data_IF_540415653499
#
_entry.id   IF_540415653499
#
_cell.length_a   1.000
_cell.length_b   1.000
_cell.length_c   1.000
_cell.angle_alpha   90.00
_cell.angle_beta   90.00
_cell.angle_gamma   90.00
#
_symmetry.space_group_name_H-M   'P 1'
#
loop_
_entity.id
_entity.type
_entity.pdbx_description
1 polymer ?
#
# COMPACT_ATOMS: atom_id res chain seq x y z
N UNK A 1 -2.13 7.64 -9.05
CA UNK A 1 -2.90 7.29 -7.91
C UNK A 1 -3.94 8.26 -7.76
N UNK A 2 -3.59 9.29 -7.68
CA UNK A 2 -4.97 10.10 -7.15
C UNK A 2 -6.05 10.49 -8.12
N UNK A 3 -5.94 10.28 -9.81
CA UNK A 3 -6.44 9.36 -10.58
C UNK A 3 -7.52 8.85 -10.87
N UNK A 4 -6.70 7.42 -10.32
CA UNK A 4 -7.45 6.33 -9.77
C UNK A 4 -8.15 6.68 -8.80
N UNK A 5 -8.04 7.21 -7.95
CA UNK A 5 -8.78 7.20 -6.61
C UNK A 5 -10.04 7.82 -6.80
N UNK A 6 -9.39 9.19 -7.72
CA UNK A 6 -10.83 10.16 -7.92
C UNK A 6 -11.65 9.57 -9.07
N UNK A 7 -11.19 8.94 -10.16
CA UNK A 7 -12.23 7.88 -11.01
C UNK A 7 -12.70 6.44 -10.27
N UNK A 8 -12.26 5.69 -9.43
CA UNK A 8 -12.55 4.14 -8.89
C UNK A 8 -12.78 4.74 -7.48
N UNK A 9 -12.67 5.49 -6.88
CA UNK A 9 -12.79 5.83 -5.78
C UNK A 9 -14.27 5.54 -4.87
N UNK A 10 -15.39 5.34 -5.80
CA UNK A 10 -16.24 4.75 -5.49
C UNK A 10 -17.08 3.44 -5.67
N UNK A 11 -16.16 2.61 -6.05
CA UNK A 11 -16.30 1.51 -6.13
C UNK A 11 -14.93 0.59 -5.88
N UNK A 12 -14.08 0.98 -5.56
CA UNK A 12 -12.78 0.55 -5.27
C UNK A 12 -12.16 1.35 -3.74
N UNK A 13 -11.87 0.54 -2.88
CA UNK A 13 -11.52 1.47 -1.89
C UNK A 13 -9.82 0.85 -2.24
N UNK A 14 -9.45 2.60 -1.95
CA UNK A 14 -7.95 3.07 -2.78
C UNK A 14 -7.32 3.22 -1.30
N UNK A 15 -6.08 3.04 -0.68
CA UNK A 15 -5.06 2.89 0.57
C UNK A 15 -4.03 3.12 -0.17
N UNK A 16 -3.41 3.66 0.53
CA UNK A 16 -1.53 3.89 0.51
C UNK A 16 -1.18 3.19 2.04
N UNK A 17 -0.17 2.40 1.42
CA UNK A 17 0.59 1.75 3.05
C UNK A 17 1.59 2.38 3.21
N UNK A 18 2.39 3.37 3.84
CA UNK A 18 3.54 3.74 4.23
C UNK A 18 4.52 2.92 4.77
N UNK A 19 5.38 2.13 4.14
CA UNK A 19 6.13 1.34 4.94
C UNK A 19 7.88 1.54 4.98
N UNK A 20 9.20 0.94 5.20
CA UNK A 20 9.97 1.59 5.46
C UNK A 20 10.54 2.31 4.48
N UNK A 21 11.49 3.20 4.48
CA UNK A 21 12.55 4.07 3.21
C UNK A 21 12.94 3.24 2.57
N UNK A 22 13.06 3.53 1.06
CA UNK A 22 13.71 2.64 0.48
C UNK A 22 15.53 3.65 0.78
N UNK A 23 15.66 4.82 1.10
CA UNK A 23 16.39 5.22 0.73
C UNK A 23 17.06 6.24 1.76
N UNK A 24 16.45 6.00 3.48
CA UNK A 24 17.27 6.32 3.96
C UNK A 24 18.56 7.22 4.06
N UNK A 25 19.43 8.06 5.26
CA UNK A 25 20.47 8.34 4.64
C UNK A 25 21.61 7.82 5.59
N UNK A 26 20.81 7.28 6.62
CA UNK A 26 21.81 5.84 7.29
C UNK A 26 21.53 4.42 6.95
N UNK A 27 20.24 4.53 5.79
CA UNK A 27 19.93 3.29 5.67
C UNK A 27 21.21 2.16 4.42
N UNK A 28 20.97 1.27 3.70
CA UNK A 28 21.56 0.39 2.94
C UNK A 28 21.86 1.38 1.63
N UNK A 29 21.05 2.19 0.98
CA UNK A 29 21.26 2.27 -0.66
C UNK A 29 19.89 4.36 -0.31
N UNK A 30 21.15 5.02 0.45
CA UNK A 30 21.25 6.62 0.18
C UNK A 30 21.16 7.24 -0.71
N UNK A 31 20.48 8.00 -0.81
CA UNK A 31 20.34 8.64 -2.70
C UNK A 31 20.22 9.85 -2.08
N UNK A 32 21.45 10.68 -3.37
CA UNK A 32 21.59 11.97 -2.72
C UNK A 32 20.67 13.01 -3.14
N UNK A 33 19.80 13.02 -4.16
CA UNK A 33 19.09 13.56 -4.63
C UNK A 33 17.16 13.28 -3.87
N UNK A 34 17.64 12.31 -3.14
CA UNK A 34 16.11 11.75 -2.29
C UNK A 34 16.02 12.87 -1.23
N UNK A 35 14.50 12.42 -0.36
CA UNK A 35 14.82 13.25 0.72
C UNK A 35 15.46 13.07 2.03
N UNK A 36 16.26 13.60 2.60
CA UNK A 36 16.99 13.56 3.89
C UNK A 36 16.19 13.14 4.71
N UNK A 37 15.96 11.97 5.20
CA UNK A 37 15.48 10.88 5.86
C UNK A 37 15.99 9.99 6.44
N UNK A 38 16.21 10.41 8.12
CA UNK A 38 16.88 9.25 8.50
C UNK A 38 16.23 7.71 9.32
N UNK A 39 16.22 6.39 9.11
CA UNK A 39 15.90 5.37 9.01
C UNK A 39 14.70 5.84 10.43
N UNK A 40 13.35 5.34 10.74
CA UNK A 40 12.63 5.47 11.63
C UNK A 40 12.65 4.33 12.36
N UNK A 41 13.31 4.03 13.78
CA UNK A 41 13.25 3.47 14.92
C UNK A 41 12.27 2.91 15.88
N UNK A 42 10.98 4.20 15.66
CA UNK A 42 9.89 3.96 16.35
C UNK A 42 8.14 4.01 14.92
N UNK A 43 7.30 3.46 16.10
CA UNK A 43 6.44 3.93 15.01
C UNK A 43 5.90 5.28 15.28
N UNK A 44 6.25 6.02 15.93
CA UNK A 44 5.83 7.78 16.19
C UNK A 44 6.74 8.37 15.31
N UNK A 45 8.38 7.91 14.99
CA UNK A 45 9.00 8.42 13.55
C UNK A 45 8.17 8.02 12.76
N UNK A 46 7.79 6.86 12.51
CA UNK A 46 7.50 6.59 10.51
C UNK A 46 6.13 7.18 10.01
N UNK A 47 5.60 7.55 11.69
CA UNK A 47 4.15 8.28 11.23
C UNK A 47 4.42 9.07 11.11
N UNK A 48 5.88 10.11 11.27
CA UNK A 48 5.54 11.90 11.34
C UNK A 48 6.65 12.15 9.64
N UNK A 49 7.55 10.75 9.29
CA UNK A 49 7.72 10.65 8.07
C UNK A 49 6.66 10.43 7.16
N UNK A 50 6.27 9.67 7.28
CA UNK A 50 4.33 9.41 6.58
C UNK A 50 4.01 10.48 6.29
N UNK A 51 3.56 11.40 6.93
CA UNK A 51 2.51 12.46 6.92
C UNK A 51 3.41 13.40 6.14
N UNK A 52 4.32 13.34 6.19
CA UNK A 52 5.52 14.49 5.53
C UNK A 52 5.05 14.11 4.23
N UNK A 53 5.25 12.62 3.47
CA UNK A 53 5.46 12.47 2.53
C UNK A 53 4.27 12.67 1.59
N UNK A 54 3.07 11.40 2.55
CA UNK A 54 1.67 12.54 2.36
C UNK A 54 1.36 13.63 2.04
N UNK A 55 2.12 14.36 2.61
CA UNK A 55 1.86 16.01 2.14
C UNK A 55 2.69 16.37 1.35
N UNK A 56 3.93 16.07 1.19
CA UNK A 56 4.59 16.40 0.11
C UNK A 56 4.42 15.58 -1.33
N UNK A 57 3.93 14.69 -1.60
CA UNK A 57 3.25 13.89 -3.00
C UNK A 57 2.04 14.59 -2.92
N UNK A 58 1.04 15.62 -1.90
CA UNK A 58 -0.11 15.55 -1.88
C UNK A 58 -1.52 14.49 -2.62
N UNK A 59 -1.04 13.57 -1.17
CA UNK A 59 -1.59 12.11 -1.62
C UNK A 59 -2.69 12.50 -0.26
N UNK A 60 -2.86 13.15 0.00
CA UNK A 60 -4.08 13.21 1.04
C UNK A 60 -5.27 13.21 1.33
N UNK A 61 -5.99 13.45 -0.31
CA UNK A 61 -7.24 12.50 -0.67
C UNK A 61 -7.55 10.92 -0.50
N UNK A 62 -6.44 10.45 -0.18
CA UNK A 62 -6.50 8.86 -0.28
C UNK A 62 -6.00 8.48 1.50
N UNK A 63 -6.70 7.80 1.74
CA UNK A 63 -6.51 6.82 3.27
C UNK A 63 -5.21 6.25 3.22
N UNK A 64 -3.68 6.69 4.21
CA UNK A 64 -2.91 6.78 4.44
C UNK A 64 -2.96 5.87 5.83
N UNK A 65 -2.64 4.55 5.73
CA UNK A 65 -1.95 3.94 7.25
C UNK A 65 -0.11 3.62 7.05
N UNK A 66 0.14 2.95 8.16
CA UNK A 66 1.36 2.97 8.08
C UNK A 66 2.16 1.83 8.69
N UNK A 67 2.92 0.88 8.19
CA UNK A 67 3.15 -0.27 8.66
C UNK A 67 4.20 0.08 10.16
N UNK A 68 4.13 -0.94 10.80
CA UNK A 68 4.44 -0.82 11.74
C UNK A 68 6.06 -0.98 11.86
N UNK A 69 7.05 -0.40 12.93
CA UNK A 69 8.15 -0.46 12.94
C UNK A 69 8.68 -2.01 12.77
N UNK A 70 8.13 -3.26 12.72
CA UNK A 70 8.65 -4.21 12.44
C UNK A 70 8.31 -5.20 11.39
N UNK A 71 7.94 -4.37 10.33
CA UNK A 71 7.68 -4.11 8.85
C UNK A 71 6.60 -5.80 8.21
N UNK A 72 6.18 -6.16 9.55
CA UNK A 72 5.44 -6.97 8.76
C UNK A 72 4.51 -6.73 7.57
N UNK A 73 4.05 -5.35 7.10
CA UNK A 73 3.19 -5.42 5.97
C UNK A 73 4.37 -5.66 4.74
N UNK A 74 5.40 -5.18 4.64
CA UNK A 74 6.42 -4.73 3.81
C UNK A 74 6.90 -6.49 3.78
N UNK A 75 6.68 -7.16 4.63
CA UNK A 75 7.50 -8.38 4.48
C UNK A 75 6.56 -9.77 3.86
N UNK A 76 5.14 -9.23 4.45
CA UNK A 76 4.14 -9.54 3.65
C UNK A 76 3.43 -9.90 1.97
N UNK A 77 3.81 -8.70 1.88
CA UNK A 77 3.23 -8.01 0.25
C UNK A 77 4.87 -7.67 -0.47
N UNK A 78 5.83 -7.92 0.20
CA UNK A 78 7.68 -8.07 0.03
C UNK A 78 7.43 -6.30 -1.32
N UNK A 79 7.03 -5.70 -0.35
CA UNK A 79 6.21 -4.68 -1.03
C UNK A 79 7.52 -3.28 -1.61
N UNK A 80 8.85 -3.37 -1.00
CA UNK A 80 10.09 -2.62 -1.25
C UNK A 80 10.49 -2.61 -3.16
N UNK A 81 11.19 -1.90 -3.66
CA UNK A 81 10.67 0.04 -2.69
C UNK A 81 9.44 0.33 -2.68
N UNK A 82 8.56 0.36 -3.71
CA UNK A 82 7.05 0.49 -3.77
C UNK A 82 6.49 -0.55 -4.32
N UNK A 83 5.21 -0.57 -4.21
CA UNK A 83 4.70 -1.69 -4.99
C UNK A 83 2.79 -1.51 -5.12
N UNK A 84 2.12 -2.07 -5.86
CA UNK A 84 0.84 -2.27 -6.32
C UNK A 84 0.32 -3.13 -6.63
N UNK A 85 -0.61 -3.26 -5.88
CA UNK A 85 -1.73 -4.84 -5.23
C UNK A 85 -3.21 -4.48 -5.90
N UNK A 86 -4.22 -5.42 -6.23
CA UNK A 86 -5.62 -5.14 -6.26
C UNK A 86 -5.84 -6.48 -5.26
N UNK A 87 -6.81 -6.54 -4.38
CA UNK A 87 -7.32 -7.52 -3.74
C UNK A 87 -9.06 -7.29 -4.70
N UNK A 88 -9.09 -9.18 -5.32
CA UNK A 88 -10.13 -8.69 -5.78
C UNK A 88 -11.84 -8.90 -4.41
N UNK A 89 -13.08 -9.18 -4.87
CA UNK A 89 -13.64 -8.91 -4.59
C UNK A 89 -14.17 -10.42 -3.38
N UNK A 90 -13.12 -11.29 -3.80
CA UNK A 90 -13.38 -12.62 -3.04
C UNK A 90 -12.40 -12.95 -2.03
N UNK A 91 -11.69 -11.86 -1.88
CA UNK A 91 -10.57 -11.15 -1.03
C UNK A 91 -9.23 -11.74 -0.98
N UNK A 92 -9.00 -12.59 -2.32
CA UNK A 92 -7.79 -12.72 -2.97
C UNK A 92 -7.01 -11.43 -3.88
N UNK A 93 -5.95 -11.97 -4.12
CA UNK A 93 -4.80 -10.97 -4.71
C UNK A 93 -5.12 -11.09 -6.39
N UNK A 94 -5.71 -9.81 -7.11
CA UNK A 94 -6.53 -10.18 -8.13
C UNK A 94 -5.36 -9.33 -9.38
N UNK A 95 -4.82 -8.80 -8.37
CA UNK A 95 -3.41 -8.41 -9.25
C UNK A 95 -1.88 -7.80 -8.59
N UNK A 96 -0.92 -8.28 -8.86
CA UNK A 96 0.37 -8.16 -7.83
C UNK A 96 1.46 -7.38 -8.83
N UNK A 97 1.47 -5.90 -8.74
CA UNK A 97 2.77 -5.12 -10.16
C UNK A 97 4.08 -6.08 -9.23
N UNK A 98 4.83 -5.12 -10.60
CA UNK A 98 6.18 -5.81 -10.17
C UNK A 98 6.71 -4.82 -9.20
N UNK A 99 8.03 -4.80 -8.55
CA UNK A 99 8.99 -4.13 -7.78
C UNK A 99 8.98 -2.60 -8.34
N UNK A 100 9.10 -1.36 -7.61
CA UNK A 100 9.41 -0.04 -7.87
C UNK A 100 10.41 0.16 -8.76
N UNK A 101 11.44 1.16 -8.87
CA UNK A 101 10.37 2.03 -9.93
C UNK A 101 10.32 1.22 -10.77
N UNK A 102 10.44 0.60 -12.00
CA UNK A 102 10.33 -0.27 -13.29
C UNK A 102 9.20 -1.27 -13.12
N UNK A 103 8.46 -1.39 -12.04
CA UNK A 103 7.19 -2.24 -11.88
C UNK A 103 6.12 -1.74 -11.56
N UNK A 104 6.51 -0.32 -10.67
CA UNK A 104 4.97 0.15 -10.49
C UNK A 104 4.46 0.76 -11.82
N UNK A 105 3.47 0.58 -12.28
CA UNK A 105 2.47 0.65 -13.33
C UNK A 105 1.04 1.15 -12.92
N UNK A 106 0.55 2.04 -13.09
CA UNK A 106 -0.30 2.50 -12.58
C UNK A 106 -1.80 2.11 -14.03
N UNK A 107 -1.27 1.94 -14.85
CA UNK A 107 -2.15 1.41 -15.98
C UNK A 107 -2.24 0.15 -16.07
N UNK A 108 -1.84 -0.67 -15.58
CA UNK A 108 -1.85 -2.09 -15.41
C UNK A 108 -2.52 -2.31 -14.21
N UNK A 109 -2.39 -1.96 -12.99
CA UNK A 109 -3.60 -1.57 -11.94
C UNK A 109 -4.99 -1.03 -12.18
N UNK A 110 -4.96 -0.05 -13.23
CA UNK A 110 -6.15 0.14 -14.08
C UNK A 110 -7.40 -1.04 -14.86
N UNK A 111 -5.69 -1.31 -15.25
CA UNK A 111 -6.56 -2.57 -16.17
C UNK A 111 -6.92 -4.00 -15.54
N UNK A 112 -6.21 -4.17 -14.57
CA UNK A 112 -7.29 -5.06 -13.18
C UNK A 112 -7.93 -4.83 -12.74
N UNK A 113 -8.36 -3.34 -11.82
CA UNK A 113 -9.45 -2.56 -11.43
C UNK A 113 -10.65 -2.95 -12.50
N UNK A 114 -10.73 -2.38 -13.87
CA UNK A 114 -11.73 -2.89 -14.87
C UNK A 114 -12.04 -4.29 -14.59
N UNK A 115 -11.06 -5.22 -15.24
CA UNK A 115 -11.55 -6.45 -15.41
C UNK A 115 -11.90 -6.96 -13.93
N UNK A 116 -11.95 -6.36 -13.13
CA UNK A 116 -12.23 -7.17 -11.78
C UNK A 116 -13.75 -6.95 -11.16
N UNK A 117 -14.00 -5.34 -11.84
CA UNK A 117 -15.02 -5.01 -11.93
C UNK A 117 -16.04 -5.12 -12.58
N UNK A 118 -15.77 -5.64 -13.71
CA UNK A 118 -16.40 -6.39 -14.97
C UNK A 118 -17.34 -7.90 -14.65
N UNK A 119 -16.20 -8.75 -13.27
CA UNK A 119 -16.68 -10.20 -12.98
C UNK A 119 -18.57 -9.53 -12.34
N UNK A 120 -19.46 -10.82 -12.51
CA UNK A 120 -20.18 -11.17 -11.89
C UNK A 120 -19.82 -10.91 -10.47
N UNK A 121 -21.20 -10.00 -9.62
CA UNK A 121 -20.75 -10.51 -8.31
C UNK A 121 -20.50 -11.75 -7.45
N UNK A 122 -19.40 -12.17 -7.05
CA UNK A 122 -19.78 -13.26 -6.42
C UNK A 122 -19.81 -12.97 -5.13
N UNK A 123 -20.83 -13.47 -4.57
CA UNK A 123 -20.50 -13.20 -2.79
C UNK A 123 -19.18 -14.29 -2.51
N UNK A 124 -18.54 -13.37 -1.27
CA UNK A 124 -18.19 -14.25 -0.53
C UNK A 124 -18.60 -14.71 0.72
N UNK A 125 -18.13 -15.65 0.95
CA UNK A 125 -19.00 -16.15 2.55
C UNK A 125 -18.19 -15.48 3.30
N UNK A 126 -19.01 -14.55 4.61
CA UNK A 126 -18.13 -13.65 5.68
C UNK A 126 -17.66 -15.34 6.54
N UNK A 127 -16.59 -14.80 6.60
CA UNK A 127 -15.52 -15.51 8.05
C UNK A 127 -16.35 -15.57 8.97
N UNK A 128 -16.84 -16.14 9.72
CA UNK A 128 -17.17 -16.31 10.62
C UNK A 128 -16.13 -16.36 11.76
N UNK A 129 -16.50 -15.18 12.00
CA UNK A 129 -15.56 -15.04 13.79
C UNK A 129 -15.72 -16.20 14.97
N UNK A 130 -15.03 -17.64 14.98
CA UNK A 130 -15.20 -18.76 16.08
C UNK A 130 -15.26 -17.68 17.07
N UNK A 131 -15.96 -17.83 18.29
CA UNK A 131 -15.35 -17.03 19.21
C UNK A 131 -14.56 -18.12 20.40
N UNK A 132 -13.92 -16.73 20.51
CA UNK A 132 -12.50 -17.42 21.05
C UNK A 132 -12.81 -18.56 22.77
N UNK A 133 -12.52 -19.73 22.49
CA UNK A 133 -12.62 -20.33 23.69
C UNK A 133 -11.94 -19.35 25.28
N UNK A 134 -12.42 -19.46 25.99
CA UNK A 134 -11.67 -18.62 27.24
C UNK A 134 -11.44 -20.14 27.92
N UNK A 135 -10.45 -20.09 28.15
CA UNK A 135 -8.94 -20.73 29.41
C UNK A 135 -8.57 -19.83 30.32
#
# INVERSE_FOLDING_TARGET
MREIHAQYGTKVAVLMVYIREAHAIDGQAPMANGPLVEEPITDGERHSVAKTCVTKLSLQMIPAVVDRIDNAVDAAYQARPDRLYLVGRDGRIAYAGGRGPFGFKPDELVDAIEKELAKPTTETPRRESKPGARK
#
